data_IF_005956365119
#
_entry.id   IF_005956365119
#
_cell.length_a   1.000
_cell.length_b   1.000
_cell.length_c   1.000
_cell.angle_alpha   90.00
_cell.angle_beta   90.00
_cell.angle_gamma   90.00
#
_symmetry.space_group_name_H-M   'P 1'
#
loop_
_entity.id
_entity.type
_entity.pdbx_description
1 polymer ?
#
# COMPACT_ATOMS: atom_id res chain seq x y z
N UNK A 1 -32.89 -13.48 33.77
CA UNK A 1 -31.19 -14.95 33.89
C UNK A 1 -31.06 -14.38 32.33
N UNK A 2 -30.42 -13.14 32.13
CA UNK A 2 -29.96 -13.45 30.35
C UNK A 2 -28.54 -14.01 30.45
N UNK A 3 -28.97 -14.84 29.97
CA UNK A 3 -27.39 -15.25 29.10
C UNK A 3 -26.76 -14.96 27.71
N UNK A 4 -25.71 -13.79 28.52
CA UNK A 4 -24.82 -13.44 27.29
C UNK A 4 -23.62 -14.36 27.06
N UNK A 5 -24.24 -15.10 26.01
CA UNK A 5 -22.72 -16.07 24.96
C UNK A 5 -21.87 -15.16 24.73
N UNK A 6 -20.75 -15.22 25.48
CA UNK A 6 -19.37 -15.18 25.12
C UNK A 6 -19.03 -15.47 23.77
N UNK A 7 -19.39 -15.27 22.59
CA UNK A 7 -18.88 -15.56 20.85
C UNK A 7 -16.95 -15.36 21.39
N UNK A 8 -16.29 -15.85 22.02
CA UNK A 8 -14.78 -16.41 21.65
C UNK A 8 -14.48 -16.71 20.31
N UNK A 9 -14.43 -15.75 19.29
CA UNK A 9 -13.90 -15.86 17.84
C UNK A 9 -12.24 -16.00 18.24
N UNK A 10 -12.18 -17.38 18.59
CA UNK A 10 -11.01 -18.06 18.08
C UNK A 10 -10.33 -18.09 17.17
N UNK A 11 -9.80 -17.17 16.52
CA UNK A 11 -8.91 -17.20 15.39
C UNK A 11 -8.29 -18.24 14.85
N UNK A 12 -8.99 -19.38 14.61
CA UNK A 12 -7.83 -20.26 13.97
C UNK A 12 -7.28 -19.82 12.85
N UNK A 13 -5.77 -19.73 13.73
CA UNK A 13 -5.19 -19.09 12.48
C UNK A 13 -4.56 -20.61 11.65
N UNK A 14 -5.68 -20.58 10.66
CA UNK A 14 -5.00 -21.65 9.53
C UNK A 14 -3.54 -21.60 8.46
N UNK A 15 -3.29 -22.24 9.29
CA UNK A 15 -1.15 -21.98 8.81
C UNK A 15 -1.13 -22.68 7.45
N UNK A 16 -0.98 -21.36 6.78
CA UNK A 16 -0.97 -21.65 5.34
C UNK A 16 0.23 -22.89 4.92
N UNK A 17 -0.04 -23.78 4.04
CA UNK A 17 0.32 -24.48 3.39
C UNK A 17 1.69 -24.30 3.17
N UNK A 18 3.13 -25.01 3.39
CA UNK A 18 4.22 -24.99 3.22
C UNK A 18 4.84 -24.24 2.01
N UNK A 19 4.03 -25.12 0.98
CA UNK A 19 4.34 -24.93 -0.57
C UNK A 19 3.79 -23.84 -0.30
N UNK A 20 2.87 -23.06 -0.31
CA UNK A 20 2.27 -21.63 -0.30
C UNK A 20 3.17 -20.54 0.05
N UNK A 21 3.92 -20.91 1.54
CA UNK A 21 5.18 -19.80 2.51
C UNK A 21 6.11 -20.11 1.27
N UNK A 22 6.58 -21.16 0.41
CA UNK A 22 7.71 -20.96 -0.43
C UNK A 22 7.26 -20.00 -1.40
N UNK A 23 6.19 -20.72 -2.13
CA UNK A 23 6.15 -19.78 -2.75
C UNK A 23 5.77 -18.05 -3.03
N UNK A 24 5.25 -17.95 -1.74
CA UNK A 24 5.45 -16.42 -1.74
C UNK A 24 7.08 -15.99 -1.29
N UNK A 25 7.68 -17.10 -1.02
CA UNK A 25 9.00 -16.23 -0.55
C UNK A 25 9.94 -16.13 -1.97
N UNK A 26 9.67 -17.29 -2.68
CA UNK A 26 10.11 -17.38 -3.82
C UNK A 26 9.58 -16.23 -4.89
N UNK A 27 8.29 -16.06 -5.05
CA UNK A 27 7.50 -14.76 -5.72
C UNK A 27 8.20 -13.24 -4.87
N UNK A 28 8.43 -13.16 -3.77
CA UNK A 28 9.18 -12.38 -3.35
C UNK A 28 10.41 -11.80 -3.78
N UNK A 29 11.33 -12.87 -3.92
CA UNK A 29 12.94 -13.11 -4.37
C UNK A 29 12.77 -12.45 -5.71
N UNK A 30 11.86 -12.68 -7.17
CA UNK A 30 11.80 -12.51 -7.89
C UNK A 30 11.19 -10.98 -8.71
N UNK A 31 10.49 -11.03 -7.92
CA UNK A 31 10.14 -9.56 -8.14
C UNK A 31 11.17 -8.13 -7.23
N UNK A 32 12.02 -8.46 -6.45
CA UNK A 32 12.84 -8.00 -5.93
C UNK A 32 13.97 -7.82 -7.19
N UNK A 33 14.46 -8.97 -7.58
CA UNK A 33 15.42 -8.88 -8.57
C UNK A 33 15.35 -8.26 -9.33
N UNK A 34 13.90 -8.50 -10.37
CA UNK A 34 13.44 -7.53 -11.58
C UNK A 34 13.15 -6.14 -11.45
N UNK A 35 12.69 -5.37 -10.03
CA UNK A 35 12.84 -4.29 -9.56
C UNK A 35 14.02 -3.39 -9.54
N UNK A 36 15.06 -4.42 -9.47
CA UNK A 36 16.63 -4.00 -8.86
C UNK A 36 17.19 -3.96 -10.78
N UNK A 37 16.56 -4.81 -11.72
CA UNK A 37 17.36 -4.60 -12.44
C UNK A 37 16.32 -3.61 -13.79
N UNK A 38 15.89 -2.87 -13.31
CA UNK A 38 15.00 -1.51 -13.78
C UNK A 38 16.06 -0.34 -14.06
N UNK A 39 16.42 0.49 -15.12
CA UNK A 39 16.56 1.53 -15.34
C UNK A 39 15.96 2.67 -14.73
N UNK A 40 16.81 4.14 -14.18
CA UNK A 40 15.82 4.94 -13.85
C UNK A 40 15.17 5.76 -14.68
N UNK A 41 15.43 5.50 -15.99
CA UNK A 41 14.48 5.60 -17.41
C UNK A 41 12.91 4.61 -17.26
N UNK A 42 13.23 3.48 -17.17
CA UNK A 42 12.50 2.69 -17.26
C UNK A 42 11.23 2.81 -15.89
N UNK A 43 11.73 3.55 -14.87
CA UNK A 43 10.70 3.74 -13.10
C UNK A 43 10.14 4.99 -13.75
N UNK A 44 10.83 6.15 -14.23
CA UNK A 44 10.25 7.19 -14.70
C UNK A 44 9.04 7.31 -15.35
N UNK A 45 9.05 5.97 -16.11
CA UNK A 45 8.47 6.17 -17.27
C UNK A 45 6.81 4.79 -16.59
N UNK A 46 7.06 4.33 -15.90
CA UNK A 46 5.96 3.65 -15.41
C UNK A 46 5.48 4.59 -14.41
N UNK A 47 6.04 5.19 -13.46
CA UNK A 47 5.24 6.25 -12.61
C UNK A 47 4.84 7.39 -13.41
N UNK A 48 5.11 7.83 -14.40
CA UNK A 48 4.28 8.49 -15.29
C UNK A 48 3.47 8.10 -15.77
N UNK A 49 3.15 6.98 -16.39
CA UNK A 49 1.73 6.38 -16.83
C UNK A 49 1.10 5.84 -16.12
N UNK A 50 1.31 5.69 -14.59
CA UNK A 50 0.74 5.20 -13.40
C UNK A 50 -0.47 6.84 -12.94
N UNK A 51 0.57 7.50 -12.74
CA UNK A 51 -0.31 8.92 -12.58
C UNK A 51 -1.15 9.37 -13.75
N UNK A 52 -0.82 9.10 -14.92
CA UNK A 52 -1.47 9.54 -16.19
C UNK A 52 -2.86 8.71 -15.70
N UNK A 53 -2.94 6.90 -15.77
CA UNK A 53 -4.06 6.15 -15.43
C UNK A 53 -4.93 6.50 -14.00
N UNK A 54 -4.37 6.97 -13.20
CA UNK A 54 -4.83 7.61 -11.69
C UNK A 54 -5.91 8.56 -12.17
N UNK A 55 -5.59 9.58 -13.11
CA UNK A 55 -6.46 10.93 -13.38
C UNK A 55 -7.54 10.82 -13.95
N UNK A 56 -7.23 9.45 -14.99
CA UNK A 56 -8.71 8.63 -15.20
C UNK A 56 -9.68 7.91 -14.27
N UNK A 57 -9.18 7.94 -13.40
CA UNK A 57 -10.10 7.00 -12.42
C UNK A 57 -11.45 8.47 -11.40
N UNK A 58 -12.05 8.54 -11.83
CA UNK A 58 -13.11 9.56 -10.83
C UNK A 58 -13.13 9.16 -9.56
N UNK A 59 -12.53 8.20 -9.11
CA UNK A 59 -12.76 8.31 -7.23
C UNK A 59 -11.20 8.70 -7.47
N UNK A 60 -10.10 8.36 -7.65
CA UNK A 60 -8.81 9.34 -7.50
C UNK A 60 -9.38 10.48 -7.79
N UNK A 61 -10.03 11.23 -8.95
CA UNK A 61 -10.09 12.46 -9.09
C UNK A 61 -10.72 13.66 -7.78
N UNK A 62 -11.75 12.89 -7.69
CA UNK A 62 -12.85 13.56 -6.49
C UNK A 62 -12.53 13.03 -5.11
N UNK A 63 -11.52 12.08 -4.66
CA UNK A 63 -11.17 12.05 -3.17
C UNK A 63 -10.36 12.74 -2.90
N UNK A 64 -10.39 13.84 -1.62
CA UNK A 64 -9.73 15.14 -1.25
C UNK A 64 -8.55 14.52 -0.38
N UNK A 65 -8.96 13.23 0.27
CA UNK A 65 -7.56 12.93 1.00
C UNK A 65 -7.11 11.31 -0.12
N UNK A 66 -6.04 11.96 0.23
CA UNK A 66 -4.99 10.75 -0.75
C UNK A 66 -3.88 10.46 0.12
N UNK A 67 -3.65 8.95 0.62
CA UNK A 67 -3.32 8.24 1.46
C UNK A 67 -1.61 7.65 0.42
N UNK A 68 -0.57 8.14 0.52
CA UNK A 68 0.24 7.31 -0.50
C UNK A 68 1.36 7.27 0.43
N UNK A 69 1.90 5.86 0.27
CA UNK A 69 3.60 5.47 0.55
C UNK A 69 4.35 6.46 -0.13
N UNK A 70 5.78 6.43 0.32
CA UNK A 70 7.04 6.97 -0.14
C UNK A 70 7.46 6.00 -0.50
N UNK A 71 7.97 5.97 -1.91
CA UNK A 71 8.86 5.09 -2.38
C UNK A 71 10.10 3.97 -1.91
N UNK A 72 10.30 3.01 -1.52
CA UNK A 72 11.45 2.77 -1.21
C UNK A 72 12.34 1.26 -2.34
N UNK A 73 13.05 1.09 -1.82
CA UNK A 73 13.75 -0.37 -2.55
C UNK A 73 13.13 -0.35 -3.54
N UNK A 74 13.44 0.11 -4.87
CA UNK A 74 13.16 0.47 -6.21
C UNK A 74 11.38 0.28 -6.32
N UNK A 75 10.70 0.86 -5.49
CA UNK A 75 9.40 0.81 -5.55
C UNK A 75 8.90 1.07 -6.65
N UNK A 76 7.31 1.13 -7.37
CA UNK A 76 7.06 2.59 -8.20
C UNK A 76 6.95 3.62 -7.65
N UNK A 77 7.59 4.69 -8.32
CA UNK A 77 8.19 5.88 -7.89
C UNK A 77 6.98 6.88 -7.82
N UNK A 78 6.33 7.17 -6.17
CA UNK A 78 5.41 8.46 -5.95
C UNK A 78 5.92 9.67 -5.88
N UNK A 79 6.67 9.95 -5.47
CA UNK A 79 7.15 11.36 -5.56
C UNK A 79 6.37 12.54 -6.56
N UNK A 80 6.33 12.13 -7.96
CA UNK A 80 5.41 13.17 -8.78
C UNK A 80 3.43 12.82 -8.54
N UNK A 81 3.51 11.45 -8.26
CA UNK A 81 2.05 11.51 -7.61
C UNK A 81 1.62 12.15 -6.41
N UNK A 82 2.63 12.47 -5.57
CA UNK A 82 2.56 12.99 -4.44
C UNK A 82 2.52 14.68 -4.46
N UNK A 83 3.04 15.22 -5.44
CA UNK A 83 3.53 16.21 -5.89
C UNK A 83 2.38 16.75 -6.64
N UNK A 84 1.54 15.96 -7.86
CA UNK A 84 0.64 16.58 -8.72
C UNK A 84 -0.51 16.56 -7.56
N UNK A 85 -0.90 15.43 -6.95
CA UNK A 85 -1.92 15.55 -5.37
C UNK A 85 -2.05 17.17 -4.94
N UNK A 86 -0.72 17.29 -4.50
CA UNK A 86 -0.64 18.54 -3.66
C UNK A 86 -0.52 19.72 -4.27
N UNK A 87 -0.01 19.99 -5.29
CA UNK A 87 -0.81 20.95 -6.50
C UNK A 87 -2.06 21.25 -7.16
N UNK A 88 -2.92 19.64 -6.94
CA UNK A 88 -4.48 20.09 -6.99
C UNK A 88 -5.27 19.95 -6.22
N UNK A 89 -4.24 20.25 -5.21
CA UNK A 89 -5.38 20.69 -4.27
C UNK A 89 -5.88 19.77 -3.11
N UNK A 90 -5.48 18.84 -3.03
CA UNK A 90 -5.79 17.09 -2.50
C UNK A 90 -4.94 17.45 -1.08
N UNK A 91 -5.68 16.49 0.07
CA UNK A 91 -4.56 16.39 1.00
C UNK A 91 -3.93 15.22 0.71
N UNK A 92 -2.74 15.34 0.99
CA UNK A 92 -2.04 13.82 1.17
C UNK A 92 -1.10 13.55 2.32
N UNK A 93 -1.86 12.19 2.72
CA UNK A 93 -1.29 11.78 4.24
C UNK A 93 -0.01 10.79 4.13
N UNK A 94 0.89 10.15 4.47
CA UNK A 94 2.01 9.45 4.38
C UNK A 94 2.32 8.20 5.23
N UNK A 95 2.50 7.50 5.42
CA UNK A 95 2.64 6.44 6.56
C UNK A 95 3.83 6.51 7.49
N UNK A 96 3.50 6.50 8.77
CA UNK A 96 4.54 6.10 9.82
C UNK A 96 4.67 4.70 10.65
N UNK A 97 5.26 4.09 11.01
CA UNK A 97 5.12 3.08 11.60
C UNK A 97 6.10 2.74 12.77
N UNK A 98 5.30 2.63 13.64
CA UNK A 98 5.54 2.41 15.18
C UNK A 98 5.32 1.00 15.92
N UNK A 99 6.32 0.72 15.89
CA UNK A 99 6.06 -0.95 16.87
C UNK A 99 5.32 -1.48 15.81
N UNK A 100 4.11 -2.22 16.10
CA UNK A 100 3.69 -3.31 15.12
C UNK A 100 2.29 -2.45 13.80
N UNK A 101 2.55 -1.22 14.17
CA UNK A 101 1.00 -0.44 13.92
C UNK A 101 1.77 0.91 13.22
N UNK A 102 0.79 0.50 11.28
CA UNK A 102 1.05 1.98 10.74
C UNK A 102 -0.22 2.98 10.98
N UNK A 103 0.81 4.24 11.28
CA UNK A 103 -0.57 5.24 10.86
C UNK A 103 -0.18 6.25 10.05
N UNK A 104 -1.09 7.26 9.61
CA UNK A 104 -1.26 7.82 8.33
C UNK A 104 -1.05 9.60 8.95
N UNK A 105 0.39 10.64 8.39
CA UNK A 105 -0.23 11.79 8.80
C UNK A 105 0.31 12.51 7.44
N UNK A 106 -0.96 13.84 7.56
CA UNK A 106 -0.63 14.90 6.32
C UNK A 106 0.66 15.19 6.27
N UNK A 107 1.03 15.44 5.50
CA UNK A 107 2.41 16.31 4.72
C UNK A 107 2.16 17.82 3.74
N UNK A 108 2.67 18.66 3.40
CA UNK A 108 2.04 19.79 2.66
C UNK A 108 3.17 19.61 1.46
N UNK A 109 3.89 18.84 1.61
CA UNK A 109 5.98 18.72 1.00
C UNK A 109 5.91 17.78 1.16
N UNK A 110 6.87 17.30 0.37
CA UNK A 110 8.00 15.83 0.63
C UNK A 110 9.07 16.37 1.56
N UNK A 111 9.15 17.21 1.62
CA UNK A 111 9.99 18.04 2.39
C UNK A 111 9.94 18.22 4.00
N UNK A 112 8.78 17.78 4.48
CA UNK A 112 8.19 17.47 5.49
C UNK A 112 8.74 15.81 6.10
N UNK A 113 9.17 15.26 5.11
CA UNK A 113 9.54 14.05 5.75
C UNK A 113 10.67 14.17 6.34
N UNK A 114 11.29 13.14 7.19
CA UNK A 114 13.02 12.61 7.66
C UNK A 114 12.80 11.29 7.67
N UNK A 115 14.54 11.21 7.26
CA UNK A 115 14.63 9.46 7.47
C UNK A 115 14.36 8.70 8.75
N UNK A 116 13.48 7.86 8.91
CA UNK A 116 12.63 7.13 9.73
C UNK A 116 13.33 5.60 10.05
N UNK A 117 12.59 4.89 10.27
CA UNK A 117 13.01 3.65 9.93
C UNK A 117 12.88 2.70 8.88
N UNK A 118 14.08 1.53 8.97
CA UNK A 118 14.48 1.57 8.12
C UNK A 118 15.09 1.89 6.63
N UNK A 119 15.39 3.46 7.37
CA UNK A 119 16.01 4.92 6.09
C UNK A 119 14.68 4.83 5.09
N UNK A 120 13.79 4.47 5.01
CA UNK A 120 12.30 5.16 4.28
C UNK A 120 11.91 6.63 5.31
N UNK A 121 11.47 7.50 4.06
CA UNK A 121 10.83 8.74 4.64
C UNK A 121 9.42 8.65 5.57
N UNK A 122 9.64 9.04 6.62
CA UNK A 122 8.51 9.38 7.68
C UNK A 122 8.35 10.46 7.37
N UNK A 123 6.76 10.50 8.63
CA UNK A 123 6.45 12.37 8.46
C UNK A 123 6.94 12.34 9.85
N UNK A 124 7.14 13.75 9.92
CA UNK A 124 7.23 13.82 11.35
C UNK A 124 6.36 14.51 12.23
N UNK A 125 4.99 14.01 12.14
CA UNK A 125 3.77 14.40 12.51
C UNK A 125 3.66 13.56 14.22
N UNK A 126 2.79 14.37 14.97
CA UNK A 126 2.81 13.17 16.81
C UNK A 126 1.32 12.76 16.74
N UNK A 127 1.14 11.98 17.42
CA UNK A 127 0.18 11.40 17.61
C UNK A 127 -1.53 11.87 17.42
N UNK A 128 -1.41 12.85 18.17
CA UNK A 128 -2.26 13.49 17.91
C UNK A 128 -2.88 14.17 16.43
N UNK A 129 -2.15 13.77 15.62
CA UNK A 129 -2.15 14.65 13.80
C UNK A 129 -2.76 13.11 13.08
N UNK A 130 -2.89 12.66 13.64
CA UNK A 130 -3.21 11.30 12.52
C UNK A 130 -4.50 11.15 11.86
N UNK A 131 -4.48 10.70 10.50
CA UNK A 131 -5.46 10.95 9.49
C UNK A 131 -5.75 9.56 9.80
N UNK A 132 -7.19 9.55 10.10
CA UNK A 132 -7.86 8.43 9.44
C UNK A 132 -9.26 8.96 9.05
N UNK A 133 -9.69 9.82 7.85
CA UNK A 133 -10.58 10.60 7.20
C UNK A 133 -11.12 9.64 6.30
N UNK A 134 -12.17 9.11 5.51
CA UNK A 134 -11.97 7.93 4.13
C UNK A 134 -11.46 8.83 3.31
N UNK A 135 -10.89 8.25 2.34
CA UNK A 135 -10.10 8.57 1.16
C UNK A 135 -9.50 7.44 0.33
N UNK A 136 -8.81 8.13 -0.79
CA UNK A 136 -8.25 7.01 -1.80
C UNK A 136 -6.72 6.65 -1.18
N UNK A 137 -6.51 5.43 -1.37
CA UNK A 137 -5.29 4.80 -0.96
C UNK A 137 -4.40 4.36 -1.67
N UNK A 138 -3.63 4.59 -2.18
CA UNK A 138 -2.04 4.09 -2.84
C UNK A 138 -1.23 2.95 -2.38
N UNK A 139 -1.57 1.43 -2.87
CA UNK A 139 -0.74 1.03 -1.89
C UNK A 139 0.61 0.07 -2.44
N UNK A 140 1.22 -0.29 -1.84
CA UNK A 140 2.80 -0.56 -2.85
C UNK A 140 2.66 -1.98 -2.50
N UNK A 141 3.35 -2.84 -3.58
CA UNK A 141 3.38 -4.40 -3.23
C UNK A 141 4.61 -5.03 -4.41
N UNK A 142 4.78 -6.20 -3.57
CA UNK A 142 5.87 -6.76 -4.52
C UNK A 142 5.07 -7.93 -6.20
N UNK A 143 4.28 -8.45 -5.70
CA UNK A 143 3.87 -9.16 -7.00
C UNK A 143 1.66 -8.67 -6.63
N UNK A 144 0.92 -8.71 -7.51
CA UNK A 144 -0.35 -8.38 -7.69
C UNK A 144 -1.19 -9.55 -9.31
N UNK A 145 -2.43 -9.65 -8.59
CA UNK A 145 -3.41 -10.95 -9.27
C UNK A 145 -4.69 -9.80 -9.95
N UNK A 146 -4.95 -10.72 -11.04
CA UNK A 146 -6.49 -9.41 -11.24
C UNK A 146 -7.45 -10.08 -10.90
N UNK A 147 -7.42 -10.46 -9.43
CA UNK A 147 -8.14 -10.73 -8.20
C UNK A 147 -8.24 -9.76 -6.93
N UNK A 148 -7.17 -8.59 -7.30
CA UNK A 148 -7.22 -7.57 -6.57
C UNK A 148 -6.29 -8.66 -5.24
N UNK A 149 -5.62 -9.63 -5.11
CA UNK A 149 -4.69 -9.72 -4.05
C UNK A 149 -3.52 -9.46 -4.51
N UNK A 150 -2.64 -9.28 -3.26
CA UNK A 150 -1.65 -8.54 -3.07
C UNK A 150 -0.12 -9.31 -2.58
N UNK A 151 0.44 -9.46 -2.66
CA UNK A 151 1.68 -9.95 -2.30
C UNK A 151 2.64 -8.71 -1.51
N UNK A 152 2.40 -8.25 -0.15
CA UNK A 152 3.49 -6.77 0.71
C UNK A 152 4.50 -8.10 1.12
N UNK A 153 5.45 -7.06 1.87
CA UNK A 153 7.08 -7.85 2.18
C UNK A 153 6.58 -8.35 3.53
N UNK A 154 5.74 -8.64 4.13
CA UNK A 154 5.55 -9.78 4.93
C UNK A 154 4.87 -9.06 6.66
N UNK A 155 5.13 -7.66 6.60
CA UNK A 155 5.05 -6.82 8.04
C UNK A 155 3.11 -7.19 8.15
N UNK A 156 2.35 -6.80 7.11
CA UNK A 156 1.45 -6.97 7.02
C UNK A 156 0.52 -5.56 7.54
N UNK A 157 1.10 -4.46 7.19
CA UNK A 157 0.76 -3.19 7.69
C UNK A 157 -0.45 -2.98 7.22
N UNK A 158 -0.76 -2.73 5.66
CA UNK A 158 -1.85 -2.55 5.35
C UNK A 158 -2.90 -3.09 5.25
N UNK A 159 -3.00 -4.46 5.75
CA UNK A 159 -3.54 -5.14 5.67
C UNK A 159 -4.14 -5.18 7.18
N UNK A 160 -3.76 -5.05 8.19
CA UNK A 160 -4.43 -4.43 9.58
C UNK A 160 -4.84 -3.29 9.17
N UNK A 161 -4.42 -2.13 8.70
CA UNK A 161 -4.65 -0.79 8.69
C UNK A 161 -6.13 -1.09 8.11
N UNK A 162 -6.41 -1.44 7.01
CA UNK A 162 -7.63 -1.61 5.71
C UNK A 162 -8.54 -2.68 6.71
N UNK A 163 -8.14 -3.26 7.55
CA UNK A 163 -9.04 -4.31 8.17
C UNK A 163 -10.35 -2.96 8.96
N UNK A 164 -9.60 -1.75 9.72
CA UNK A 164 -10.10 -0.89 10.83
C UNK A 164 -10.82 0.12 9.67
N UNK A 165 -10.45 0.24 8.17
CA UNK A 165 -10.24 1.34 7.47
C UNK A 165 -11.48 0.90 6.07
N UNK A 166 -12.19 0.04 6.12
CA UNK A 166 -13.00 -0.24 5.14
C UNK A 166 -13.55 0.56 4.08
N UNK A 167 -13.76 1.62 4.29
CA UNK A 167 -14.50 2.85 3.56
C UNK A 167 -13.06 3.62 2.70
N UNK A 168 -11.89 3.24 2.90
CA UNK A 168 -10.80 3.93 1.86
C UNK A 168 -11.14 2.88 0.94
N UNK A 169 -11.08 3.95 -0.28
CA UNK A 169 -10.58 3.31 -1.41
C UNK A 169 -9.12 2.78 -1.89
N UNK A 170 -8.99 1.34 -2.50
CA UNK A 170 -7.83 1.14 -2.69
C UNK A 170 -7.15 0.95 -4.37
N UNK A 171 -5.89 1.45 -4.58
CA UNK A 171 -5.26 0.63 -5.79
C UNK A 171 -4.00 0.50 -5.53
N UNK A 172 -3.78 -0.21 -6.03
CA UNK A 172 -2.49 -0.75 -5.94
C UNK A 172 -1.38 -0.54 -6.99
N UNK A 173 0.00 0.28 -6.82
CA UNK A 173 0.61 0.42 -8.06
C UNK A 173 1.52 -0.41 -8.09
N UNK A 174 2.37 -0.57 -9.10
CA UNK A 174 3.34 -1.73 -9.54
C UNK A 174 3.56 -0.80 -11.15
N UNK A 175 4.77 -2.41 -11.51
CA UNK A 175 5.47 -2.22 -12.99
C UNK A 175 4.47 -3.57 -13.53
N UNK A 176 4.82 -3.35 -14.99
CA UNK A 176 3.75 -4.13 -15.68
C UNK A 176 3.89 -5.88 -15.09
N UNK A 177 4.89 -6.23 -14.48
CA UNK A 177 5.74 -7.71 -14.77
C UNK A 177 5.52 -7.92 -12.89
N UNK A 178 4.85 -7.08 -12.37
CA UNK A 178 4.46 -7.60 -10.90
C UNK A 178 3.14 -7.82 -11.16
N UNK A 179 2.56 -8.03 -12.33
CA UNK A 179 1.15 -8.88 -12.11
C UNK A 179 1.36 -9.82 -12.73
N UNK A 180 1.43 -10.68 -11.66
CA UNK A 180 1.18 -12.47 -12.16
C UNK A 180 -0.50 -13.41 -12.26
N UNK A 181 -0.25 -14.30 -12.67
CA UNK A 181 -1.82 -14.89 -12.76
C UNK A 181 -2.11 -15.11 -11.49
N UNK A 182 -1.43 -15.45 -10.24
CA UNK A 182 -2.23 -15.98 -9.13
C UNK A 182 -1.15 -15.54 -7.79
N UNK A 183 -1.20 -14.50 -7.00
CA UNK A 183 -0.86 -14.20 -5.67
C UNK A 183 -0.87 -14.90 -4.60
N UNK A 184 -0.76 -16.28 -3.55
CA UNK A 184 -1.05 -16.98 -2.93
C UNK A 184 -1.44 -15.74 -2.00
N UNK A 185 -2.65 -16.15 -1.44
CA UNK A 185 -3.13 -14.94 -0.24
C UNK A 185 -4.15 -15.71 0.68
N UNK A 186 -4.61 -15.58 1.89
CA UNK A 186 -4.83 -16.31 3.22
C UNK A 186 -6.67 -15.00 3.45
N UNK A 187 -7.28 -15.31 4.20
CA UNK A 187 -8.73 -14.87 4.25
C UNK A 187 -8.28 -13.45 4.63
N UNK A 188 -7.37 -13.34 5.29
CA UNK A 188 -7.43 -11.60 6.26
C UNK A 188 -6.44 -10.50 5.43
N UNK A 189 -6.01 -11.40 4.24
CA UNK A 189 -5.41 -10.45 3.42
C UNK A 189 -6.18 -9.62 2.50
N UNK A 190 -6.29 -8.20 2.81
CA UNK A 190 -7.10 -7.34 2.19
C UNK A 190 -7.09 -7.34 0.39
N UNK A 191 -8.37 -7.14 -0.30
CA UNK A 191 -7.94 -6.90 -2.16
C UNK A 191 -8.16 -5.75 -2.42
N UNK A 192 -7.41 -5.49 -3.47
CA UNK A 192 -7.21 -3.86 -3.87
C UNK A 192 -8.59 -3.88 -4.79
N UNK A 193 -9.11 -2.35 -4.87
CA UNK A 193 -10.12 -2.36 -5.88
C UNK A 193 -9.60 -1.73 -7.12
N UNK A 194 -8.42 -1.58 -7.34
CA UNK A 194 -7.75 -0.92 -8.46
C UNK A 194 -6.30 -1.66 -8.48
N UNK A 195 -6.20 -1.90 -9.82
CA UNK A 195 -4.66 -2.55 -10.01
C UNK A 195 -4.32 -1.52 -11.05
N UNK A 196 -3.01 -0.73 -10.96
CA UNK A 196 -2.56 0.65 -11.72
C UNK A 196 -0.95 0.19 -12.15
N UNK A 197 -0.80 -0.46 -13.21
CA UNK A 197 0.90 -0.58 -13.91
C UNK A 197 1.06 -0.28 -15.43
#
# INVERSE_FOLDING_TARGET
>A
KILVRNMERSWIKTKMPEEALELKKNLRCDMKARRNALTDEEKKHAAANCLSKLKELPEFMNADWIYAYIACRNELETADIISWCLSYGKHVAVPKVQGEIMHFYEITALSDCVPGAFGILEPAGEEKDRITTPGFMLVPGLAFDKNGNRLGYGGGFYDKYLASHEEIITAALGYDFQIVEKVPSEPHDKKMDYLIY
#
